data_IF_029383740954
#
_entry.id   IF_029383740954
#
_cell.length_a   1.000
_cell.length_b   1.000
_cell.length_c   1.000
_cell.angle_alpha   90.00
_cell.angle_beta   90.00
_cell.angle_gamma   90.00
#
_symmetry.space_group_name_H-M   'P 1'
#
loop_
_entity.id
_entity.type
_entity.pdbx_description
1 polymer ?
#
# COMPACT_ATOMS: atom_id res chain seq x y z
N UNK A 1 -20.52 -0.83 8.88
CA UNK A 1 -20.37 0.22 7.34
C UNK A 1 -20.71 -0.72 6.01
N UNK A 2 -19.86 -1.72 5.75
CA UNK A 2 -20.34 -2.68 4.97
C UNK A 2 -21.65 -3.67 4.67
N UNK A 3 -22.11 -3.70 5.52
CA UNK A 3 -23.87 -4.42 5.79
C UNK A 3 -24.12 -3.63 5.49
N UNK A 4 -24.18 -1.97 5.79
CA UNK A 4 -25.20 -0.93 5.59
C UNK A 4 -25.13 -0.31 4.18
N UNK A 5 -24.11 -0.43 3.46
CA UNK A 5 -24.00 -0.41 2.07
C UNK A 5 -24.54 -1.01 1.08
N UNK A 6 -24.62 -2.15 1.24
CA UNK A 6 -25.09 -3.42 1.10
C UNK A 6 -26.60 -3.62 1.38
N UNK A 7 -27.08 -3.26 2.36
CA UNK A 7 -28.27 -3.51 3.30
C UNK A 7 -29.95 -3.05 2.16
N UNK A 8 -29.96 -2.68 0.82
CA UNK A 8 -31.15 -3.14 -0.04
C UNK A 8 -30.67 -4.03 -1.04
N UNK A 9 -29.81 -4.50 -1.07
CA UNK A 9 -29.47 -5.85 -1.58
C UNK A 9 -29.37 -6.99 -0.99
N UNK A 10 -30.05 -8.39 -1.71
CA UNK A 10 -30.20 -9.57 -1.05
C UNK A 10 -28.89 -10.20 -1.87
N UNK A 11 -27.82 -10.88 -0.64
CA UNK A 11 -26.95 -11.45 -0.73
C UNK A 11 -27.13 -13.14 -0.70
N UNK A 12 -26.55 -13.03 -2.42
CA UNK A 12 -26.75 -14.63 -2.78
C UNK A 12 -25.52 -15.81 -1.68
N UNK A 13 -24.97 -15.25 -0.46
CA UNK A 13 -24.40 -16.12 0.55
C UNK A 13 -24.21 -15.04 1.47
N UNK A 14 -23.64 -15.62 2.65
CA UNK A 14 -23.08 -14.67 3.90
C UNK A 14 -22.16 -14.01 3.74
N UNK A 15 -21.87 -12.51 4.18
CA UNK A 15 -21.02 -11.77 4.12
C UNK A 15 -19.76 -12.76 4.19
N UNK A 16 -18.62 -12.59 3.85
CA UNK A 16 -17.67 -12.83 4.25
C UNK A 16 -16.60 -12.06 4.73
N UNK A 17 -16.13 -11.73 6.36
CA UNK A 17 -15.29 -10.63 6.47
C UNK A 17 -14.31 -10.96 7.55
N UNK A 18 -13.16 -10.46 7.38
CA UNK A 18 -12.64 -10.64 8.67
C UNK A 18 -11.16 -10.07 8.68
N UNK A 19 -10.14 -10.06 9.83
CA UNK A 19 -9.03 -9.41 9.64
C UNK A 19 -7.87 -10.47 9.83
N UNK A 20 -6.49 -10.29 9.21
CA UNK A 20 -5.71 -11.22 9.38
C UNK A 20 -4.41 -9.90 9.36
N UNK A 21 -3.59 -10.08 10.77
CA UNK A 21 -2.36 -9.28 10.79
C UNK A 21 -1.55 -10.09 11.29
N UNK A 22 0.13 -9.88 10.46
CA UNK A 22 0.97 -10.12 11.41
C UNK A 22 1.40 -9.85 12.50
N UNK A 23 1.26 -10.85 13.29
CA UNK A 23 1.39 -10.75 15.25
C UNK A 23 3.07 -10.56 15.61
N UNK A 24 3.73 -11.67 14.76
CA UNK A 24 4.91 -11.44 14.86
C UNK A 24 5.77 -11.72 13.77
N UNK A 25 7.37 -11.28 13.83
CA UNK A 25 8.13 -11.41 12.22
C UNK A 25 8.47 -12.83 12.05
N UNK A 26 7.86 -13.82 12.78
CA UNK A 26 8.62 -15.08 12.93
C UNK A 26 7.42 -16.01 11.66
N UNK A 27 5.92 -16.09 11.53
CA UNK A 27 4.38 -15.63 10.88
C UNK A 27 5.09 -15.80 8.98
N UNK A 28 5.98 -14.76 8.86
CA UNK A 28 6.19 -14.29 7.96
C UNK A 28 7.44 -13.69 7.07
N UNK A 29 8.21 -14.11 6.36
CA UNK A 29 9.52 -13.70 5.59
C UNK A 29 9.28 -12.92 4.76
N UNK A 30 8.00 -12.54 4.36
CA UNK A 30 7.38 -11.29 3.61
C UNK A 30 6.77 -10.49 3.49
N UNK A 31 5.96 -10.26 4.83
CA UNK A 31 5.30 -9.24 5.44
C UNK A 31 5.95 -8.83 6.88
N UNK A 32 6.24 -7.50 7.41
CA UNK A 32 6.30 -7.24 9.02
C UNK A 32 5.90 -7.62 10.40
N UNK A 33 6.06 -7.51 10.93
CA UNK A 33 5.04 -7.21 12.10
C UNK A 33 4.31 -6.01 12.37
N UNK A 34 2.68 -6.23 11.82
CA UNK A 34 2.09 -5.42 12.28
C UNK A 34 1.03 -5.31 10.73
N UNK A 35 1.57 -6.16 9.49
CA UNK A 35 1.08 -5.62 8.53
C UNK A 35 -0.35 -6.82 8.19
N UNK A 36 -1.06 -6.09 7.37
CA UNK A 36 -2.24 -7.22 7.91
C UNK A 36 -3.05 -6.75 6.66
N UNK A 37 -4.49 -7.58 6.92
CA UNK A 37 -5.64 -6.90 5.98
C UNK A 37 -6.90 -6.99 7.15
N UNK A 38 -7.74 -5.85 6.49
CA UNK A 38 -9.43 -6.33 6.79
C UNK A 38 -9.96 -6.22 5.50
N UNK A 39 -10.97 -7.82 5.38
CA UNK A 39 -11.71 -7.12 4.27
C UNK A 39 -13.47 -8.07 4.89
N UNK A 40 -14.22 -7.11 3.76
CA UNK A 40 -15.72 -7.66 3.90
C UNK A 40 -16.19 -7.85 2.26
N UNK A 41 -16.98 -9.06 1.81
CA UNK A 41 -16.82 -9.44 1.09
C UNK A 41 -18.36 -10.26 0.76
N UNK A 42 -19.38 -9.82 -0.33
CA UNK A 42 -20.54 -10.53 -0.59
C UNK A 42 -20.77 -10.44 -1.66
N UNK A 43 -21.67 -11.57 -2.27
CA UNK A 43 -22.25 -11.53 -3.58
C UNK A 43 -23.45 -11.07 -3.34
N UNK A 44 -23.77 -9.63 -4.78
CA UNK A 44 -25.60 -9.59 -4.74
C UNK A 44 -26.16 -10.13 -6.25
N UNK A 45 -27.12 -10.51 -6.14
CA UNK A 45 -27.74 -10.94 -7.50
C UNK A 45 -28.07 -9.23 -8.11
N UNK A 46 -28.56 -8.40 -7.88
CA UNK A 46 -29.09 -7.51 -8.33
C UNK A 46 -28.14 -6.20 -7.81
N UNK A 47 -28.36 -4.61 -8.44
CA UNK A 47 -27.86 -4.01 -7.91
C UNK A 47 -26.73 -2.93 -7.92
N UNK A 48 -26.25 -2.21 -7.88
CA UNK A 48 -24.63 -1.68 -7.79
C UNK A 48 -23.85 -2.44 -7.07
N UNK A 49 -22.43 -2.82 -7.54
CA UNK A 49 -21.57 -3.97 -6.79
C UNK A 49 -20.91 -2.05 -6.20
N UNK A 50 -20.39 -2.47 -4.34
CA UNK A 50 -19.90 -1.57 -4.01
C UNK A 50 -17.99 -1.87 -4.19
N UNK A 51 -17.58 -1.40 -4.33
CA UNK A 51 -16.16 -1.74 -4.99
C UNK A 51 -14.63 -1.01 -4.29
N UNK A 52 -14.93 -0.73 -2.75
CA UNK A 52 -13.78 0.04 -1.86
C UNK A 52 -12.70 -0.89 -1.77
N UNK A 53 -11.36 0.09 -1.52
CA UNK A 53 -9.89 -0.35 -1.36
C UNK A 53 -8.94 0.50 -0.71
N UNK A 54 -8.47 0.19 0.15
CA UNK A 54 -7.54 1.53 0.89
C UNK A 54 -6.26 0.71 1.34
N UNK A 55 -4.66 1.57 1.42
CA UNK A 55 -3.83 1.20 1.52
C UNK A 55 -3.44 2.13 2.50
N UNK A 56 -3.27 1.62 4.07
CA UNK A 56 -3.04 2.78 5.17
C UNK A 56 -4.05 3.67 4.91
N UNK A 57 -5.39 3.41 4.78
CA UNK A 57 -6.67 4.34 4.71
C UNK A 57 -6.78 5.36 3.83
N UNK A 58 -6.00 5.06 2.76
CA UNK A 58 -5.63 6.14 1.98
C UNK A 58 -6.47 5.17 0.51
N UNK A 59 -7.47 5.64 0.20
CA UNK A 59 -8.51 5.13 -0.96
C UNK A 59 -7.57 4.91 -1.75
N UNK A 60 -8.06 3.69 -2.38
CA UNK A 60 -7.34 2.90 -4.24
C UNK A 60 -8.31 2.89 -4.66
N UNK A 61 -8.68 4.08 -6.03
CA UNK A 61 -10.21 4.09 -6.50
C UNK A 61 -9.93 2.92 -8.13
N UNK A 62 -8.34 2.90 -8.52
CA UNK A 62 -8.33 2.50 -9.38
C UNK A 62 -7.70 0.58 -8.60
N UNK A 63 -8.08 0.71 -7.35
CA UNK A 63 -7.27 -0.64 -7.31
C UNK A 63 -5.57 -0.80 -6.56
N UNK A 64 -5.03 -1.67 -6.82
CA UNK A 64 -3.88 -2.53 -6.59
C UNK A 64 -3.56 -3.32 -6.47
N UNK A 65 -2.18 -4.09 -6.10
CA UNK A 65 -1.64 -5.27 -6.02
C UNK A 65 -2.15 -5.82 -4.64
N UNK A 66 -2.73 -5.39 -3.42
CA UNK A 66 -3.65 -5.98 -2.86
C UNK A 66 -5.27 -6.15 -3.18
N UNK A 67 -6.05 -5.40 -3.86
CA UNK A 67 -7.29 -6.00 -4.71
C UNK A 67 -6.67 -7.17 -5.85
N UNK A 68 -5.50 -6.86 -6.26
CA UNK A 68 -5.54 -8.32 -7.42
C UNK A 68 -5.28 -9.76 -6.64
N UNK A 69 -4.43 -9.45 -5.42
CA UNK A 69 -4.01 -10.52 -4.57
C UNK A 69 -5.56 -11.21 -3.71
N UNK A 70 -6.51 -10.00 -3.62
CA UNK A 70 -7.77 -10.45 -2.88
C UNK A 70 -8.74 -11.41 -4.23
N UNK A 71 -8.53 -10.59 -5.77
CA UNK A 71 -9.33 -11.36 -6.33
C UNK A 71 -8.70 -12.72 -7.17
N UNK A 72 -7.51 -13.10 -6.93
CA UNK A 72 -6.45 -14.04 -6.76
C UNK A 72 -7.28 -15.20 -6.46
N UNK A 73 -6.68 -14.55 -4.87
CA UNK A 73 -7.11 -15.34 -3.97
C UNK A 73 -8.87 -16.28 -3.70
N UNK A 74 -9.63 -15.29 -3.91
CA UNK A 74 -11.08 -15.78 -3.92
C UNK A 74 -11.60 -16.36 -4.94
N UNK A 75 -11.08 -16.22 -5.99
CA UNK A 75 -10.98 -16.93 -7.49
C UNK A 75 -10.24 -18.47 -7.11
N UNK A 76 -9.38 -18.62 -6.86
CA UNK A 76 -8.79 -19.81 -6.27
C UNK A 76 -9.10 -20.72 -5.47
N UNK A 77 -9.58 -20.31 -4.27
CA UNK A 77 -10.78 -20.66 -3.41
C UNK A 77 -11.70 -21.46 -4.14
N UNK A 78 -12.66 -20.74 -4.53
CA UNK A 78 -14.17 -20.84 -5.33
C UNK A 78 -13.26 -22.24 -6.57
N UNK A 79 -12.81 -22.00 -7.39
CA UNK A 79 -12.20 -22.83 -8.16
C UNK A 79 -11.96 -24.13 -7.32
N UNK A 80 -10.61 -24.41 -6.68
CA UNK A 80 -10.25 -25.37 -5.81
C UNK A 80 -11.73 -26.23 -5.00
N UNK A 81 -12.67 -25.19 -4.48
CA UNK A 81 -13.73 -25.85 -4.00
C UNK A 81 -14.66 -26.79 -5.21
N UNK A 82 -14.61 -25.74 -6.02
CA UNK A 82 -15.97 -26.62 -7.71
C UNK A 82 -14.71 -28.01 -8.05
N UNK A 83 -13.75 -27.50 -8.38
CA UNK A 83 -13.04 -28.78 -8.36
C UNK A 83 -12.11 -30.26 -8.11
N UNK A 84 -12.55 -29.74 -6.09
CA UNK A 84 -12.44 -30.89 -5.49
C UNK A 84 -13.72 -31.42 -5.39
N UNK A 85 -15.11 -30.54 -5.14
CA UNK A 85 -16.34 -31.30 -5.17
C UNK A 85 -16.56 -31.89 -7.00
N UNK A 86 -15.96 -32.06 -7.76
CA UNK A 86 -16.61 -32.14 -8.89
C UNK A 86 -18.12 -31.31 -9.35
N UNK A 87 -18.64 -30.18 -9.07
CA UNK A 87 -19.37 -29.65 -9.31
C UNK A 87 -19.26 -29.08 -10.50
N UNK A 88 -18.26 -28.93 -11.36
CA UNK A 88 -18.09 -28.22 -12.92
C UNK A 88 -19.38 -29.21 -13.78
N UNK A 89 -19.67 -28.48 -14.73
CA UNK A 89 -20.17 -29.52 -15.71
C UNK A 89 -18.60 -29.41 -16.99
N UNK A 90 -19.34 -30.58 -17.54
CA UNK A 90 -18.22 -31.56 -18.45
C UNK A 90 -17.78 -30.09 -19.54
N UNK A 91 -16.76 -29.44 -19.66
CA UNK A 91 -16.23 -28.47 -20.91
C UNK A 91 -16.11 -26.81 -19.74
N UNK A 92 -17.17 -27.02 -18.87
CA UNK A 92 -17.20 -25.53 -18.32
C UNK A 92 -15.89 -24.93 -17.91
N UNK A 93 -15.20 -23.82 -18.12
CA UNK A 93 -14.02 -23.23 -17.78
C UNK A 93 -14.27 -22.32 -16.90
N UNK A 94 -14.20 -22.23 -15.61
CA UNK A 94 -14.56 -20.85 -14.56
C UNK A 94 -13.68 -19.81 -15.02
N UNK A 95 -14.28 -18.28 -15.03
CA UNK A 95 -12.99 -17.42 -15.25
C UNK A 95 -13.26 -16.76 -14.05
N UNK A 96 -12.28 -15.55 -13.54
CA UNK A 96 -12.30 -14.68 -13.02
C UNK A 96 -13.45 -13.78 -12.74
N UNK A 97 -13.70 -13.03 -13.95
CA UNK A 97 -14.96 -12.63 -14.13
C UNK A 97 -16.31 -13.47 -13.48
N UNK A 98 -16.56 -14.35 -13.30
CA UNK A 98 -17.51 -15.08 -13.11
C UNK A 98 -17.59 -15.19 -11.45
N UNK A 99 -16.73 -14.94 -10.99
CA UNK A 99 -16.97 -14.69 -9.79
C UNK A 99 -16.85 -13.48 -9.26
N UNK A 100 -16.50 -12.21 -10.03
CA UNK A 100 -16.03 -10.54 -9.77
C UNK A 100 -17.04 -9.63 -9.77
N UNK A 101 -18.00 -10.37 -11.11
CA UNK A 101 -19.18 -9.43 -12.02
C UNK A 101 -19.81 -9.02 -10.95
N UNK A 102 -20.18 -9.66 -9.99
CA UNK A 102 -21.30 -9.46 -8.79
C UNK A 102 -21.11 -9.52 -6.97
N UNK A 103 -19.38 -9.33 -7.11
CA UNK A 103 -19.09 -9.46 -5.67
C UNK A 103 -18.88 -8.13 -5.06
N UNK A 104 -19.40 -7.63 -4.70
CA UNK A 104 -19.09 -6.52 -3.36
C UNK A 104 -18.01 -6.20 -2.49
N UNK A 105 -17.49 -5.88 -2.20
CA UNK A 105 -16.32 -5.57 -0.97
C UNK A 105 -15.47 -4.55 -0.78
N UNK A 106 -15.03 -4.69 0.41
CA UNK A 106 -15.12 -3.50 0.82
C UNK A 106 -13.25 -4.11 1.25
N UNK A 107 -11.90 -3.64 0.82
CA UNK A 107 -10.88 -4.17 1.03
C UNK A 107 -9.72 -3.03 2.09
N UNK A 108 -9.47 -3.56 2.95
CA UNK A 108 -8.43 -2.29 4.08
C UNK A 108 -6.76 -3.14 3.79
N UNK A 109 -5.99 -2.93 3.29
CA UNK A 109 -4.77 -3.15 3.98
C UNK A 109 -3.97 -2.33 4.80
N UNK A 110 -3.48 -2.84 5.57
CA UNK A 110 -2.01 -2.20 6.16
C UNK A 110 -0.63 -2.52 5.87
N UNK A 111 0.08 -1.74 5.39
CA UNK A 111 1.64 -2.11 5.20
C UNK A 111 2.72 -1.19 5.75
N UNK A 112 3.69 -1.59 6.11
CA UNK A 112 4.63 -0.71 6.87
C UNK A 112 5.55 -0.08 5.80
N UNK A 113 5.91 -0.37 4.51
CA UNK A 113 6.38 -0.39 3.80
C UNK A 113 6.29 -0.29 2.30
N UNK A 114 4.90 0.73 2.09
CA UNK A 114 4.14 0.00 0.93
C UNK A 114 4.79 0.50 -0.55
N UNK A 115 5.54 -0.34 -1.09
CA UNK A 115 5.57 0.14 -2.45
C UNK A 115 5.08 0.42 -3.60
N UNK A 116 4.00 1.15 -3.41
CA UNK A 116 3.20 1.98 -4.38
C UNK A 116 4.20 1.81 -6.15
N UNK A 117 3.90 0.84 -6.77
CA UNK A 117 3.87 0.73 -8.26
C UNK A 117 2.78 1.64 -8.78
N UNK A 118 2.64 2.69 -8.99
CA UNK A 118 1.71 3.32 -9.49
C UNK A 118 2.03 4.98 -8.62
N UNK A 119 2.23 5.50 -8.04
CA UNK A 119 2.28 6.83 -6.97
C UNK A 119 3.51 7.53 -7.92
N UNK A 120 4.29 6.84 -9.04
CA UNK A 120 5.03 7.77 -9.72
C UNK A 120 4.58 9.28 -9.68
N UNK A 121 3.51 9.60 -10.23
CA UNK A 121 3.01 10.78 -11.07
C UNK A 121 2.49 11.85 -9.01
N UNK A 122 2.04 10.99 -7.85
CA UNK A 122 1.90 12.00 -6.74
C UNK A 122 3.15 11.78 -6.36
N UNK A 123 4.21 11.15 -6.07
CA UNK A 123 5.32 11.38 -5.61
C UNK A 123 6.32 12.03 -6.49
N UNK A 124 5.83 12.31 -7.72
CA UNK A 124 6.86 13.46 -9.00
C UNK A 124 5.67 14.79 -8.05
N UNK A 125 4.74 14.79 -8.49
CA UNK A 125 4.27 16.39 -7.80
C UNK A 125 4.51 16.55 -6.74
N UNK A 126 4.56 15.61 -5.74
CA UNK A 126 4.43 16.01 -3.49
C UNK A 126 5.99 16.76 -3.50
N UNK A 127 6.90 15.82 -4.68
CA UNK A 127 8.54 16.58 -4.72
C UNK A 127 8.64 17.54 -5.32
N UNK A 128 7.95 17.92 -6.75
CA UNK A 128 8.12 19.09 -7.02
C UNK A 128 7.41 20.62 -6.41
N UNK A 129 6.38 20.11 -6.02
CA UNK A 129 6.19 21.07 -5.16
C UNK A 129 6.74 21.35 -3.81
N UNK A 130 7.07 20.18 -2.94
CA UNK A 130 8.63 20.52 -2.20
C UNK A 130 9.67 21.49 -2.88
N UNK A 131 9.96 21.15 -4.04
CA UNK A 131 10.88 21.52 -4.45
C UNK A 131 10.44 23.64 -4.68
N UNK A 132 8.81 24.04 -5.05
CA UNK A 132 8.89 24.83 -5.48
C UNK A 132 8.49 26.11 -4.20
N UNK A 133 8.59 25.45 -2.79
CA UNK A 133 8.45 25.30 -1.69
C UNK A 133 9.41 25.89 -1.07
N UNK A 134 10.64 25.21 -1.44
CA UNK A 134 12.22 26.02 -0.91
C UNK A 134 12.33 26.80 -1.88
N UNK A 135 12.29 26.80 -3.30
CA UNK A 135 12.40 27.46 -3.74
C UNK A 135 11.81 29.09 -3.60
N UNK A 136 10.85 29.22 -3.25
CA UNK A 136 9.72 30.16 -2.68
C UNK A 136 10.43 30.99 -1.53
N UNK A 137 10.88 30.04 -0.84
CA UNK A 137 11.33 30.49 0.75
C UNK A 137 12.57 30.84 0.20
N UNK A 138 13.20 30.39 -0.46
CA UNK A 138 15.02 30.80 -0.92
C UNK A 138 14.79 32.47 -1.06
N UNK A 139 13.59 32.61 -2.08
CA UNK A 139 13.55 33.56 -2.83
C UNK A 139 12.87 34.74 -1.95
N UNK A 140 12.51 34.18 -0.82
CA UNK A 140 11.74 35.17 0.08
C UNK A 140 13.05 35.87 1.39
N UNK A 141 13.52 34.52 1.63
CA UNK A 141 14.30 34.68 2.88
C UNK A 141 16.37 35.43 2.14
N UNK A 142 16.12 35.41 0.84
CA UNK A 142 17.77 35.77 0.15
C UNK A 142 17.58 36.90 -0.69
N UNK A 143 16.56 36.96 -1.49
CA UNK A 143 16.35 38.19 -2.64
C UNK A 143 15.14 39.24 -2.14
N UNK A 144 13.84 38.97 -1.66
CA UNK A 144 13.22 40.13 -1.05
C UNK A 144 13.81 40.84 0.02
N UNK A 145 14.03 42.38 -0.16
CA UNK A 145 14.56 43.49 0.64
C UNK A 145 13.76 43.87 1.76
N UNK A 146 12.83 43.92 1.15
CA UNK A 146 11.01 44.42 1.98
C UNK A 146 10.60 43.16 3.15
N UNK A 147 10.61 42.47 4.01
CA UNK A 147 10.33 41.43 4.61
C UNK A 147 8.73 41.92 5.11
N UNK A 148 7.94 41.01 5.64
CA UNK A 148 6.86 41.16 6.59
C UNK A 148 7.16 41.27 7.70
N UNK A 149 6.77 42.26 8.49
CA UNK A 149 6.77 41.82 10.13
C UNK A 149 6.31 40.32 10.45
N UNK A 150 6.58 40.24 11.43
CA UNK A 150 6.31 38.86 12.04
C UNK A 150 4.97 38.93 12.65
N UNK A 151 4.10 39.62 13.12
CA UNK A 151 2.66 40.12 13.13
C UNK A 151 2.17 39.39 11.67
N UNK A 152 2.57 40.53 10.57
CA UNK A 152 1.79 40.07 9.14
C UNK A 152 1.62 38.66 8.48
N UNK A 153 3.01 38.27 8.74
CA UNK A 153 3.32 37.04 8.84
C UNK A 153 2.21 35.79 9.16
N UNK A 154 1.86 36.38 10.84
CA UNK A 154 1.39 35.16 11.64
C UNK A 154 -0.07 35.42 11.34
N UNK A 155 -0.81 36.19 10.73
CA UNK A 155 -1.84 36.83 10.30
C UNK A 155 -2.52 35.64 9.41
N UNK A 156 -1.38 35.91 8.33
CA UNK A 156 -1.43 35.24 7.17
C UNK A 156 -1.91 34.05 7.00
N UNK A 157 -0.55 33.40 7.61
CA UNK A 157 -0.54 31.94 8.38
C UNK A 157 -1.82 31.44 9.02
N UNK A 158 -2.10 32.02 10.08
CA UNK A 158 -3.21 31.70 10.67
C UNK A 158 -4.80 31.99 9.96
N UNK A 159 -4.81 32.80 9.59
CA UNK A 159 -5.87 33.15 8.01
C UNK A 159 -5.89 31.76 6.83
N UNK A 160 -4.69 31.01 6.34
CA UNK A 160 -4.92 29.89 5.59
C UNK A 160 -4.53 28.60 6.26
N UNK A 161 -4.37 28.70 7.88
CA UNK A 161 -4.64 27.42 8.48
C UNK A 161 -6.33 26.80 9.04
N UNK A 162 -6.69 28.16 9.21
CA UNK A 162 -7.82 28.31 9.29
C UNK A 162 -9.23 27.79 7.96
N UNK A 163 -8.68 28.04 6.73
CA UNK A 163 -9.29 27.98 5.57
C UNK A 163 -9.03 26.42 5.02
N UNK A 164 -7.48 26.02 5.71
CA UNK A 164 -7.18 24.62 5.30
C UNK A 164 -7.99 23.50 6.43
N UNK A 165 -8.17 24.03 7.98
CA UNK A 165 -9.19 23.21 8.88
C UNK A 165 -10.37 23.21 8.36
N UNK A 166 -10.96 24.21 7.53
CA UNK A 166 -12.47 24.25 7.60
C UNK A 166 -12.75 23.29 6.10
N UNK A 167 -11.54 23.47 4.91
CA UNK A 167 -12.10 22.17 4.05
C UNK A 167 -11.63 20.93 4.65
N UNK A 168 -10.70 20.49 5.63
CA UNK A 168 -10.38 19.65 6.04
C UNK A 168 -11.92 18.73 6.44
N UNK A 169 -12.46 19.77 7.71
CA UNK A 169 -13.40 19.28 7.94
C UNK A 169 -14.91 18.94 7.07
N UNK A 170 -14.79 19.76 6.26
CA UNK A 170 -15.78 19.22 5.09
C UNK A 170 -15.78 18.15 4.04
N UNK A 171 -14.11 18.02 4.18
CA UNK A 171 -14.30 16.55 3.14
C UNK A 171 -13.83 15.38 4.19
N UNK A 172 -13.05 15.43 5.45
CA UNK A 172 -14.27 13.76 6.35
C UNK A 172 -15.17 14.30 7.94
N UNK A 173 -16.32 13.71 7.10
CA UNK A 173 -17.64 14.15 7.55
C UNK A 173 -17.64 13.18 8.90
N UNK A 174 -17.37 11.95 8.44
CA UNK A 174 -17.30 10.98 9.25
C UNK A 174 -15.71 10.45 9.60
N UNK A 175 -15.80 10.16 10.74
CA UNK A 175 -14.40 10.08 11.39
C UNK A 175 -13.90 8.39 10.87
N UNK A 176 -12.76 8.06 10.09
CA UNK A 176 -12.33 7.31 9.55
C UNK A 176 -11.72 6.49 10.39
N UNK A 177 -11.35 5.28 10.58
CA UNK A 177 -10.35 4.14 10.94
C UNK A 177 -9.18 4.27 11.01
N UNK A 178 -8.92 5.65 12.41
CA UNK A 178 -6.81 5.81 12.11
C UNK A 178 -6.60 6.87 11.60
N UNK A 179 -7.74 7.74 11.29
CA UNK A 179 -7.31 9.34 10.22
C UNK A 179 -8.54 10.16 10.73
N UNK A 180 -8.46 10.46 11.98
CA UNK A 180 -9.67 11.92 12.07
C UNK A 180 -9.61 13.56 11.44
N UNK A 181 -10.79 13.90 11.72
CA UNK A 181 -10.58 15.32 11.26
C UNK A 181 -9.22 16.12 12.39
N UNK A 182 -9.31 15.64 13.66
CA UNK A 182 -8.39 16.49 15.06
C UNK A 182 -7.13 16.50 14.81
N UNK A 183 -6.77 15.06 13.93
CA UNK A 183 -5.36 14.87 13.92
C UNK A 183 -4.89 15.40 12.17
N UNK A 184 -6.01 15.62 11.50
CA UNK A 184 -5.73 16.22 10.48
C UNK A 184 -5.31 18.30 10.35
N UNK A 185 -6.32 18.22 11.40
CA UNK A 185 -5.93 19.61 11.67
C UNK A 185 -4.41 20.00 12.59
N UNK A 186 -4.48 19.33 13.45
CA UNK A 186 -3.12 18.75 13.79
C UNK A 186 -1.62 18.42 13.04
N UNK A 187 -1.93 18.17 11.95
CA UNK A 187 -0.46 17.96 10.57
C UNK A 187 -1.00 19.07 9.98
N UNK A 188 -1.93 19.83 9.69
CA UNK A 188 -1.94 21.38 8.85
C UNK A 188 -1.10 22.12 9.55
N UNK A 189 -1.48 22.52 10.99
CA UNK A 189 -0.53 23.06 11.97
C UNK A 189 1.38 23.08 11.79
N UNK A 190 1.20 21.34 12.02
CA UNK A 190 2.74 21.23 12.19
C UNK A 190 3.74 21.55 11.01
N UNK A 191 2.67 21.02 9.26
CA UNK A 191 3.45 22.10 8.33
C UNK A 191 3.51 23.04 8.36
N UNK A 192 2.32 23.86 8.62
CA UNK A 192 2.50 25.54 8.82
C UNK A 192 3.82 25.91 9.65
N UNK A 193 3.53 25.78 10.87
CA UNK A 193 5.20 26.10 11.50
C UNK A 193 6.40 25.84 10.84
N UNK A 194 6.40 24.36 9.87
CA UNK A 194 7.55 24.15 9.42
C UNK A 194 7.65 25.15 8.40
N UNK A 195 7.00 25.64 7.52
CA UNK A 195 7.07 26.51 7.03
C UNK A 195 7.33 27.96 7.20
N UNK A 196 6.78 28.20 8.40
CA UNK A 196 6.97 29.80 9.03
C UNK A 196 8.44 29.64 9.55
N UNK A 197 8.89 28.56 10.28
CA UNK A 197 10.37 28.59 10.43
C UNK A 197 11.17 28.53 9.29
N UNK A 198 10.74 28.10 8.05
CA UNK A 198 12.09 27.74 6.96
C UNK A 198 12.27 29.44 6.64
N UNK A 199 10.97 30.10 6.61
CA UNK A 199 11.04 31.51 6.56
C UNK A 199 11.97 32.79 7.38
N UNK A 200 11.79 32.40 8.58
CA UNK A 200 12.85 32.84 9.63
C UNK A 200 12.51 33.41 10.55
N UNK A 201 10.77 32.73 10.56
CA UNK A 201 9.97 33.59 11.89
C UNK A 201 9.46 32.71 13.02
N UNK A 202 8.48 33.08 13.69
CA UNK A 202 8.78 31.93 15.33
C UNK A 202 7.33 31.23 14.80
N UNK A 203 7.47 30.20 15.60
CA UNK A 203 6.38 29.01 15.52
C UNK A 203 4.98 29.80 15.99
N UNK A 204 4.19 29.31 15.66
CA UNK A 204 2.73 29.58 16.17
C UNK A 204 2.22 28.51 17.32
N UNK A 205 1.65 27.19 16.99
CA UNK A 205 1.36 26.14 16.98
C UNK A 205 2.25 25.22 18.11
N UNK A 206 3.62 25.15 17.58
CA UNK A 206 4.30 24.21 18.43
C UNK A 206 3.69 22.67 18.08
N UNK A 207 3.13 22.11 16.99
CA UNK A 207 2.32 21.05 17.06
C UNK A 207 3.62 19.99 16.59
N UNK A 208 3.27 18.69 16.90
CA UNK A 208 3.89 17.37 16.87
C UNK A 208 3.52 16.76 15.25
N UNK A 209 4.16 16.03 14.83
CA UNK A 209 3.53 15.18 13.50
C UNK A 209 2.21 14.32 14.03
N UNK A 210 1.13 14.43 14.13
CA UNK A 210 0.33 12.99 14.41
C UNK A 210 0.78 11.86 13.18
N UNK A 211 1.01 11.70 12.24
CA UNK A 211 1.79 10.98 11.32
C UNK A 211 2.53 10.38 11.38
N UNK A 212 3.18 9.12 11.91
CA UNK A 212 4.38 9.18 11.92
C UNK A 212 4.73 7.90 10.47
N UNK A 213 3.70 7.84 9.52
CA UNK A 213 4.25 7.35 8.59
C UNK A 213 4.50 8.60 7.23
N UNK A 214 4.07 9.39 7.27
CA UNK A 214 4.35 10.14 6.53
C UNK A 214 6.35 10.60 6.49
N UNK A 215 6.70 10.41 7.31
CA UNK A 215 8.32 10.96 7.61
C UNK A 215 9.05 10.35 6.62
N UNK A 216 8.92 9.03 6.41
CA UNK A 216 8.78 7.75 5.23
C UNK A 216 8.82 8.20 3.88
N UNK A 217 7.62 9.04 3.33
CA UNK A 217 7.37 9.55 2.04
C UNK A 217 8.34 11.07 2.10
N UNK A 218 8.99 11.24 2.76
CA UNK A 218 9.54 12.59 2.44
C UNK A 218 10.93 12.09 2.74
N UNK A 219 11.66 11.27 2.87
CA UNK A 219 12.92 10.87 2.78
C UNK A 219 13.48 10.11 1.51
N UNK A 220 14.29 10.79 0.49
CA UNK A 220 14.76 10.47 -0.46
C UNK A 220 15.37 8.66 -0.39
N UNK A 221 14.98 8.41 -1.98
CA UNK A 221 15.54 7.16 -2.75
C UNK A 221 16.18 5.98 -2.12
N UNK A 222 15.41 4.64 -2.45
CA UNK A 222 16.01 3.47 -2.30
C UNK A 222 16.01 2.91 -3.52
N UNK A 223 16.65 2.80 -4.47
CA UNK A 223 16.49 2.01 -5.51
C UNK A 223 15.85 2.32 -6.47
N UNK A 224 16.12 2.71 -8.29
CA UNK A 224 15.80 2.53 -9.08
C UNK A 224 15.33 0.58 -9.49
N UNK A 225 13.98 0.49 -9.34
CA UNK A 225 13.90 -0.84 -9.86
C UNK A 225 14.40 -1.52 -10.99
N UNK A 226 15.27 -0.80 -11.50
CA UNK A 226 16.20 -1.73 -12.97
C UNK A 226 17.64 -2.04 -12.17
N UNK A 227 17.98 -1.19 -11.24
CA UNK A 227 19.52 -2.11 -10.69
C UNK A 227 19.57 -3.04 -9.49
N UNK A 228 18.37 -2.83 -9.27
CA UNK A 228 17.66 -4.08 -8.73
C UNK A 228 18.13 -5.52 -9.20
N UNK A 229 17.01 -5.51 -10.35
CA UNK A 229 16.56 -6.93 -10.47
C UNK A 229 18.03 -7.19 -11.63
N UNK A 230 18.93 -6.38 -11.93
CA UNK A 230 20.17 -6.62 -12.71
C UNK A 230 20.98 -7.44 -11.49
N UNK A 231 20.93 -6.35 -9.96
CA UNK A 231 22.16 -7.39 -9.51
C UNK A 231 21.33 -8.86 -8.75
N UNK A 232 19.86 -8.79 -9.08
CA UNK A 232 19.63 -10.19 -8.60
C UNK A 232 19.63 -11.21 -9.54
N UNK A 233 19.57 -10.79 -10.90
CA UNK A 233 19.86 -11.60 -11.87
C UNK A 233 21.31 -12.26 -12.21
N UNK A 234 22.16 -10.67 -12.00
CA UNK A 234 23.72 -11.97 -11.42
C UNK A 234 23.75 -12.77 -10.58
N UNK A 235 23.68 -12.56 -9.51
CA UNK A 235 23.78 -12.95 -8.39
C UNK A 235 23.14 -14.36 -7.78
N UNK A 236 21.67 -14.54 -8.92
CA UNK A 236 20.88 -15.98 -8.94
C UNK A 236 21.72 -16.95 -10.07
N UNK A 237 22.32 -16.35 -11.20
CA UNK A 237 23.44 -17.26 -12.35
C UNK A 237 24.63 -17.80 -11.72
N UNK A 238 25.38 -16.80 -10.96
CA UNK A 238 26.57 -17.34 -10.10
C UNK A 238 26.19 -18.27 -8.94
N UNK A 239 24.98 -18.41 -8.50
CA UNK A 239 24.73 -19.34 -7.71
C UNK A 239 24.56 -20.74 -7.96
N UNK A 240 23.94 -20.66 -8.22
CA UNK A 240 23.07 -21.77 -9.62
C UNK A 240 24.56 -22.47 -10.46
N UNK A 241 25.83 -21.94 -11.20
CA UNK A 241 26.76 -22.16 -11.47
C UNK A 241 27.76 -22.62 -10.42
N UNK A 242 27.90 -22.67 -9.08
CA UNK A 242 28.58 -22.79 -8.29
C UNK A 242 27.89 -23.90 -7.36
N UNK A 243 26.45 -24.16 -7.51
CA UNK A 243 25.74 -25.22 -6.86
C UNK A 243 26.05 -26.29 -7.56
N UNK A 244 25.97 -26.06 -9.36
CA UNK A 244 26.24 -27.34 -10.23
C UNK A 244 27.57 -27.92 -10.26
N UNK A 245 28.51 -26.99 -9.86
CA UNK A 245 30.02 -27.21 -9.79
C UNK A 245 30.34 -28.01 -8.59
N UNK A 246 30.01 -27.58 -7.59
CA UNK A 246 29.42 -28.53 -5.92
C UNK A 246 29.11 -29.98 -6.36
N UNK A 247 28.37 -30.44 -6.81
CA UNK A 247 27.30 -31.49 -6.49
C UNK A 247 28.24 -32.64 -7.72
N UNK A 248 28.82 -32.01 -9.16
CA UNK A 248 29.68 -32.80 -10.20
C UNK A 248 30.92 -32.88 -10.09
N UNK A 249 31.47 -32.47 -8.45
CA UNK A 249 32.88 -32.84 -7.80
C UNK A 249 32.53 -33.95 -6.87
N UNK A 250 31.70 -34.31 -6.13
CA UNK A 250 31.43 -34.99 -4.87
C UNK A 250 30.65 -36.72 -5.13
N UNK A 251 30.86 -36.67 -6.23
CA UNK A 251 29.94 -38.39 -7.33
C UNK A 251 31.37 -39.26 -7.90
N UNK A 252 32.49 -38.58 -7.83
CA UNK A 252 33.59 -39.26 -8.46
C UNK A 252 34.66 -40.21 -7.49
N UNK A 253 34.03 -40.94 -7.14
CA UNK A 253 35.01 -42.14 -6.36
C UNK A 253 33.91 -43.19 -5.93
N UNK A 254 34.08 -44.50 -6.51
CA UNK A 254 34.95 -45.54 -7.14
C UNK A 254 33.86 -47.07 -7.42
N UNK A 255 34.47 -47.36 -8.51
CA UNK A 255 33.22 -48.76 -8.59
C UNK A 255 33.89 -49.54 -8.53
N UNK A 256 33.28 -51.03 -7.65
CA UNK A 256 33.51 -51.94 -7.78
C UNK A 256 32.96 -53.00 -9.33
N UNK A 257 34.30 -53.81 -9.56
CA UNK A 257 34.09 -54.57 -10.78
C UNK A 257 33.16 -55.71 -10.18
N UNK A 258 32.29 -55.84 -10.87
CA UNK A 258 31.29 -57.34 -10.40
C UNK A 258 30.52 -57.53 -11.92
N UNK A 259 31.23 -58.10 -12.59
CA UNK A 259 30.97 -59.51 -13.68
C UNK A 259 29.39 -59.98 -14.00
N UNK A 260 28.90 -59.19 -15.20
CA UNK A 260 27.31 -60.55 -15.90
C UNK A 260 27.50 -61.63 -15.50
N UNK A 261 25.96 -62.14 -15.13
CA UNK A 261 25.83 -63.20 -15.25
C UNK A 261 23.72 -62.88 -15.30
N UNK A 262 23.56 -63.01 -16.84
CA UNK A 262 21.90 -63.58 -17.00
C UNK A 262 21.92 -64.51 -16.54
N UNK A 263 20.94 -64.72 -15.78
CA UNK A 263 19.79 -66.17 -16.35
C UNK A 263 18.51 -66.16 -15.68
N UNK A 264 17.51 -66.18 -16.28
CA UNK A 264 16.23 -66.60 -16.14
C UNK A 264 15.22 -65.69 -15.19
#
# INVERSE_FOLDING_TARGET
>A
YFAGAIANLEPAASTFDGERYIAEQTESDSFAEGEGALWALAWTTEGEVVAESYVNMIPTRHGGTHVAGLREGVFNAIKNFIDHHSMGQRGLKVVPEDVWSRASYVLSAKMLDPQFKGQVKNELISRDEGLHTDFAVLMYTKFIKNKLTEDEVHEIARSAVAAEQEFVRSCLPDDLLGMNEKLMCQYVEFVADRLITSLGYKKIWNTTNPFDFMDNISTETKTNFFEARVAEYKRSNVRRHQQLKKDNVTSGESRPVFSRKARF
#
